data_IF_431909534405
#
_entry.id   IF_431909534405
#
_cell.length_a   1.000
_cell.length_b   1.000
_cell.length_c   1.000
_cell.angle_alpha   90.00
_cell.angle_beta   90.00
_cell.angle_gamma   90.00
#
_symmetry.space_group_name_H-M   'P 1'
#
loop_
_entity.id
_entity.type
_entity.pdbx_description
1 polymer ?
#
# COMPACT_ATOMS: atom_id res chain seq x y z
N UNK A 1 12.94 16.78 7.54
CA UNK A 1 12.61 15.15 8.47
C UNK A 1 11.09 15.94 7.69
N UNK A 2 10.26 14.99 7.10
CA UNK A 2 9.06 15.70 6.64
C UNK A 2 8.23 15.90 8.27
N UNK A 3 7.16 16.94 8.19
CA UNK A 3 6.68 17.28 9.91
C UNK A 3 5.43 16.14 9.87
N UNK A 4 5.45 15.32 10.73
CA UNK A 4 4.20 14.40 10.69
C UNK A 4 3.32 15.01 11.52
N UNK A 5 1.78 14.48 10.93
CA UNK A 5 0.49 15.31 11.41
C UNK A 5 -0.61 14.40 11.42
N UNK A 6 -0.79 14.11 12.88
CA UNK A 6 -1.91 13.36 12.85
C UNK A 6 -3.24 13.88 12.56
N UNK A 7 -4.29 13.12 11.76
CA UNK A 7 -5.01 14.07 10.96
C UNK A 7 -6.50 13.65 11.33
N UNK A 8 -6.49 12.55 11.66
CA UNK A 8 -7.36 11.32 12.00
C UNK A 8 -7.08 10.25 13.12
N UNK A 9 -8.17 10.00 14.07
CA UNK A 9 -7.44 9.07 15.24
C UNK A 9 -9.27 8.35 15.52
N UNK A 10 -9.10 7.14 15.31
CA UNK A 10 -10.35 5.70 15.64
C UNK A 10 -10.21 5.40 16.71
N UNK A 11 -11.53 5.25 17.50
CA UNK A 11 -11.02 4.41 18.84
C UNK A 11 -11.13 2.75 18.77
N UNK A 12 -11.47 2.09 19.56
CA UNK A 12 -11.13 0.49 19.63
C UNK A 12 -13.04 -0.08 19.10
N UNK A 13 -13.70 1.00 19.10
CA UNK A 13 -15.13 0.79 18.04
C UNK A 13 -15.26 1.45 16.79
N UNK A 14 -13.61 2.03 16.21
CA UNK A 14 -13.52 2.67 14.80
C UNK A 14 -14.73 3.91 14.53
N UNK A 15 -15.11 4.41 15.75
CA UNK A 15 -15.23 5.74 15.78
C UNK A 15 -14.42 6.21 15.85
N UNK A 16 -14.66 7.81 14.82
CA UNK A 16 -13.73 8.92 14.96
C UNK A 16 -14.04 9.88 16.62
N UNK A 17 -12.68 9.73 17.19
CA UNK A 17 -12.37 10.67 18.37
C UNK A 17 -12.05 11.48 18.07
N UNK A 18 -11.10 11.98 16.70
CA UNK A 18 -10.35 13.00 16.72
C UNK A 18 -10.07 13.68 15.32
N UNK A 19 -9.97 14.60 14.51
CA UNK A 19 -9.55 14.67 12.98
C UNK A 19 -10.62 14.58 12.33
N UNK A 20 -10.72 14.66 10.84
CA UNK A 20 -11.67 14.42 10.64
C UNK A 20 -11.17 13.36 8.82
N UNK A 21 -11.89 12.58 8.41
CA UNK A 21 -11.82 11.57 7.12
C UNK A 21 -11.21 12.46 5.73
N UNK A 22 -11.95 13.28 5.95
CA UNK A 22 -12.09 14.13 4.93
C UNK A 22 -10.58 15.02 4.66
N UNK A 23 -9.95 15.19 5.55
CA UNK A 23 -9.02 15.90 6.24
C UNK A 23 -7.77 14.91 5.39
N UNK A 24 -7.85 13.01 5.92
CA UNK A 24 -6.73 11.97 5.61
C UNK A 24 -7.26 11.62 3.91
N UNK A 25 -8.20 12.52 3.58
CA UNK A 25 -8.19 12.46 1.83
C UNK A 25 -7.50 13.42 1.29
N UNK A 26 -7.86 14.39 1.63
CA UNK A 26 -7.45 15.52 1.20
C UNK A 26 -5.99 15.68 1.15
N UNK A 27 -5.40 14.76 2.34
CA UNK A 27 -3.51 14.85 2.50
C UNK A 27 -3.22 13.93 1.26
N UNK A 28 -4.18 12.52 1.13
CA UNK A 28 -3.63 11.84 0.24
C UNK A 28 -3.46 12.01 -0.84
N UNK A 29 -4.76 12.67 -1.39
CA UNK A 29 -4.95 13.67 -2.68
C UNK A 29 -3.79 14.43 -3.17
N UNK A 30 -3.54 15.15 -2.14
CA UNK A 30 -2.35 16.15 -2.01
C UNK A 30 -1.31 15.12 -2.40
N UNK A 31 -0.71 14.27 -2.15
CA UNK A 31 0.59 13.19 -2.46
C UNK A 31 0.56 12.76 -0.71
N UNK A 32 -0.04 13.72 0.15
CA UNK A 32 0.96 13.03 1.53
C UNK A 32 1.54 11.86 1.83
N UNK A 33 2.18 11.69 2.49
CA UNK A 33 2.84 10.20 2.85
C UNK A 33 1.98 9.50 4.02
N UNK A 34 1.78 8.56 4.13
CA UNK A 34 1.26 7.59 4.98
C UNK A 34 1.55 7.07 5.94
N UNK A 35 1.14 7.16 7.36
CA UNK A 35 1.57 6.38 8.60
C UNK A 35 0.54 5.90 9.38
N UNK A 36 0.35 4.86 10.07
CA UNK A 36 -0.62 4.75 10.64
C UNK A 36 -0.21 3.68 12.24
N UNK A 37 -0.51 4.37 13.25
CA UNK A 37 -0.35 4.09 14.22
C UNK A 37 -1.20 3.20 15.07
N UNK A 38 -0.86 1.93 15.88
CA UNK A 38 -1.85 1.19 16.33
C UNK A 38 -1.59 0.73 17.93
N UNK A 39 -2.70 0.57 18.73
CA UNK A 39 -2.40 0.38 20.27
C UNK A 39 -3.08 -1.29 20.85
N UNK A 40 -2.24 -2.47 20.99
CA UNK A 40 -2.57 -3.39 21.52
C UNK A 40 -1.65 -4.21 22.75
N UNK A 41 -2.46 -5.39 23.26
CA UNK A 41 -1.45 -5.79 24.45
C UNK A 41 -0.50 -7.00 23.94
N UNK A 42 -0.19 -6.99 24.73
CA UNK A 42 1.25 -8.45 24.65
C UNK A 42 -0.01 -9.49 24.15
N UNK A 43 -0.42 -9.91 25.66
CA UNK A 43 -1.55 -10.96 26.00
C UNK A 43 -2.56 -10.87 24.83
N UNK A 44 -2.68 -10.30 23.94
CA UNK A 44 -4.09 -10.35 23.11
C UNK A 44 -3.56 -10.22 21.29
N UNK A 45 -2.51 -10.36 21.49
CA UNK A 45 -2.09 -9.90 20.10
C UNK A 45 -0.68 -11.03 19.64
N UNK A 46 0.25 -10.75 20.55
CA UNK A 46 1.45 -11.69 20.15
C UNK A 46 1.62 -12.96 21.14
N UNK A 47 1.49 -12.67 21.75
CA UNK A 47 1.78 -14.21 22.80
C UNK A 47 0.47 -14.51 23.90
N UNK A 48 -0.57 -14.89 23.59
CA UNK A 48 -1.57 -15.19 24.04
C UNK A 48 -1.63 -16.45 25.04
N UNK A 49 -0.50 -17.03 25.15
CA UNK A 49 -0.41 -17.76 26.69
C UNK A 49 0.28 -17.21 27.47
N UNK A 50 1.06 -15.50 27.62
CA UNK A 50 1.74 -14.76 28.25
C UNK A 50 0.71 -14.13 29.28
N UNK A 51 1.27 -13.65 30.42
CA UNK A 51 0.74 -13.15 31.66
C UNK A 51 0.80 -11.32 31.20
N UNK A 52 1.86 -10.80 30.40
CA UNK A 52 2.36 -9.73 29.78
C UNK A 52 0.93 -8.69 29.20
N UNK A 53 0.19 -8.08 29.98
CA UNK A 53 -0.57 -7.56 29.55
C UNK A 53 -0.14 -5.65 28.86
N UNK A 54 1.18 -5.94 28.86
CA UNK A 54 1.73 -4.44 28.65
C UNK A 54 1.03 -3.89 26.78
N UNK A 55 0.53 -2.18 27.32
CA UNK A 55 0.23 -1.93 26.08
C UNK A 55 1.35 -1.64 24.73
N UNK A 56 1.66 -2.13 24.07
CA UNK A 56 2.52 -2.14 23.16
C UNK A 56 1.88 -0.94 21.73
N UNK A 57 2.51 0.19 21.11
CA UNK A 57 2.62 0.94 20.67
C UNK A 57 3.26 0.24 19.58
N UNK A 58 2.12 0.71 18.18
CA UNK A 58 3.18 0.26 16.89
C UNK A 58 2.51 1.56 15.80
N UNK A 59 4.08 1.99 15.20
CA UNK A 59 3.19 2.87 13.93
C UNK A 59 3.98 2.13 12.54
N UNK A 60 3.31 2.48 11.59
CA UNK A 60 3.72 1.51 10.17
C UNK A 60 3.68 2.56 9.53
N UNK A 61 4.95 2.28 8.86
CA UNK A 61 5.02 3.42 7.34
C UNK A 61 4.03 2.85 5.62
N UNK A 62 3.04 3.41 5.49
CA UNK A 62 2.29 3.15 4.40
C UNK A 62 2.67 3.52 3.14
N UNK A 63 3.88 2.97 2.08
CA UNK A 63 4.65 3.61 1.36
C UNK A 63 3.74 3.09 -0.17
N UNK A 64 3.04 2.26 -0.58
CA UNK A 64 2.50 2.37 -1.18
C UNK A 64 0.49 2.86 -0.69
N UNK A 65 0.30 3.73 -1.34
CA UNK A 65 -1.36 4.46 -1.10
C UNK A 65 -1.87 4.51 -1.69
N UNK A 66 -3.55 4.18 -1.66
CA UNK A 66 -4.43 4.42 -2.68
C UNK A 66 -5.47 5.42 -2.34
N UNK A 67 -5.65 5.84 -3.50
CA UNK A 67 -7.03 6.91 -3.79
C UNK A 67 -7.99 6.08 -3.98
N UNK A 68 -8.88 5.89 -3.87
CA UNK A 68 -10.27 5.18 -4.69
C UNK A 68 -11.56 5.96 -4.58
N UNK A 69 -12.61 6.79 -5.70
CA UNK A 69 -13.26 7.12 -6.34
C UNK A 69 -13.11 8.88 -5.24
N UNK A 70 -11.90 8.86 -5.15
CA UNK A 70 -11.76 10.51 -4.84
C UNK A 70 -12.28 10.86 -3.32
N UNK A 71 -12.40 9.58 -2.57
CA UNK A 71 -13.02 9.65 -1.42
C UNK A 71 -12.72 8.57 0.05
N UNK A 72 -11.98 7.58 -0.66
CA UNK A 72 -11.55 6.45 -0.02
C UNK A 72 -9.90 6.48 0.20
N UNK A 73 -9.45 6.53 1.00
CA UNK A 73 -7.93 5.97 1.37
C UNK A 73 -7.41 4.64 2.51
N UNK A 74 -6.61 4.08 1.61
CA UNK A 74 -5.94 2.99 2.15
C UNK A 74 -4.35 2.95 1.83
N UNK A 75 -4.20 2.33 2.62
CA UNK A 75 -2.17 2.33 2.63
C UNK A 75 -1.75 0.83 2.62
N UNK A 76 -0.96 0.86 2.29
CA UNK A 76 -0.59 -0.96 2.15
C UNK A 76 1.75 -0.87 2.67
N UNK A 77 1.86 -1.45 3.88
CA UNK A 77 3.40 -1.71 3.45
C UNK A 77 4.11 -2.80 2.55
N UNK A 78 4.73 -2.21 2.10
CA UNK A 78 5.76 -2.74 0.85
C UNK A 78 7.06 -3.54 1.21
N UNK A 79 7.29 -2.72 2.07
CA UNK A 79 9.09 -3.57 2.52
C UNK A 79 8.81 -4.49 4.16
N UNK A 80 7.71 -5.09 4.87
CA UNK A 80 7.51 -5.45 5.71
C UNK A 80 7.58 -6.99 6.21
N UNK A 81 8.76 -7.66 6.72
CA UNK A 81 8.87 -9.12 7.02
C UNK A 81 8.73 -9.54 7.95
N UNK A 82 7.24 -10.31 8.21
CA UNK A 82 6.88 -10.86 9.67
C UNK A 82 8.08 -10.67 10.53
N UNK A 83 7.76 -9.50 12.14
CA UNK A 83 8.35 -9.57 13.02
C UNK A 83 7.64 -10.86 13.88
N UNK A 84 8.39 -11.45 14.57
CA UNK A 84 8.49 -12.14 16.15
C UNK A 84 8.67 -11.02 17.40
N UNK A 85 7.83 -10.67 17.82
CA UNK A 85 8.76 -9.66 19.05
C UNK A 85 8.72 -10.57 20.09
N UNK A 86 9.34 -10.49 21.11
CA UNK A 86 10.73 -9.03 20.70
C UNK A 86 11.84 -9.38 20.24
N UNK A 87 12.00 -11.16 19.76
CA UNK A 87 13.16 -11.46 19.89
C UNK A 87 13.90 -11.64 17.84
N UNK A 88 13.02 -11.30 16.82
CA UNK A 88 13.14 -11.18 15.44
C UNK A 88 12.33 -11.43 14.56
N UNK A 89 12.43 -12.30 13.54
CA UNK A 89 11.75 -12.17 11.96
C UNK A 89 10.78 -13.69 12.71
N UNK A 90 9.66 -13.43 11.92
CA UNK A 90 8.48 -14.93 11.97
C UNK A 90 9.27 -15.98 11.90
N UNK A 91 8.82 -17.36 11.11
CA UNK A 91 9.39 -18.73 11.13
C UNK A 91 9.56 -18.95 9.66
N UNK A 92 8.75 -18.64 8.98
CA UNK A 92 8.96 -18.86 7.36
C UNK A 92 9.31 -17.69 6.32
N UNK A 93 10.11 -17.71 5.65
CA UNK A 93 10.38 -16.55 5.10
C UNK A 93 9.34 -15.80 3.77
N UNK A 94 8.85 -14.60 4.21
CA UNK A 94 7.78 -14.16 3.32
C UNK A 94 7.92 -12.76 3.73
N UNK A 95 7.34 -11.82 2.83
CA UNK A 95 7.07 -10.81 3.11
C UNK A 95 5.53 -10.39 3.51
N UNK A 96 5.17 -9.40 4.30
CA UNK A 96 3.65 -9.17 4.67
C UNK A 96 3.27 -7.78 4.36
N UNK A 97 2.64 -7.85 3.11
CA UNK A 97 2.01 -6.98 2.37
C UNK A 97 0.70 -6.48 3.62
N UNK A 98 0.82 -6.02 4.89
CA UNK A 98 -0.09 -5.18 5.61
C UNK A 98 -0.86 -4.70 4.71
N UNK A 99 -2.15 -4.32 4.77
CA UNK A 99 -3.39 -3.27 4.33
C UNK A 99 -3.65 -2.52 5.04
N UNK A 100 -4.31 -1.61 5.68
CA UNK A 100 -4.98 -0.62 6.50
C UNK A 100 -6.24 0.14 5.82
N UNK A 101 -7.40 0.07 5.78
CA UNK A 101 -7.88 1.24 5.55
C UNK A 101 -8.56 2.36 6.32
N UNK A 102 -8.98 4.05 5.76
CA UNK A 102 -9.33 4.61 6.54
C UNK A 102 -10.15 4.25 7.76
N UNK A 103 -10.78 3.59 7.76
CA UNK A 103 -12.34 2.83 8.96
C UNK A 103 -11.66 2.10 9.64
N UNK A 104 -10.40 1.98 9.76
CA UNK A 104 -9.71 0.28 10.30
C UNK A 104 -10.24 -0.92 10.23
N UNK A 105 -10.65 -1.04 8.81
CA UNK A 105 -10.55 -2.42 8.08
C UNK A 105 -9.01 -2.99 7.94
N UNK A 106 -8.93 -3.90 7.77
CA UNK A 106 -7.66 -4.35 7.52
C UNK A 106 -7.25 -5.55 6.47
N UNK A 107 -6.13 -6.01 6.08
CA UNK A 107 -5.82 -7.33 5.21
C UNK A 107 -4.47 -7.46 4.94
N UNK A 108 -4.43 -8.97 4.82
CA UNK A 108 -2.94 -9.10 4.59
C UNK A 108 -2.71 -10.12 3.66
N UNK A 109 -1.52 -9.84 2.57
CA UNK A 109 -0.95 -11.03 1.57
C UNK A 109 0.25 -11.21 2.19
N UNK A 110 0.60 -12.64 2.27
CA UNK A 110 2.02 -12.89 2.71
C UNK A 110 2.64 -14.00 1.56
N UNK A 111 3.07 -13.21 0.70
CA UNK A 111 3.82 -14.34 -0.41
C UNK A 111 4.79 -14.85 0.45
N UNK A 112 5.08 -16.50 0.50
CA UNK A 112 6.26 -16.76 0.60
C UNK A 112 7.19 -16.83 -0.32
N UNK A 113 8.26 -16.76 0.00
CA UNK A 113 9.86 -16.71 -0.43
C UNK A 113 11.04 -17.66 -0.49
N UNK A 114 10.17 -18.83 0.15
CA UNK A 114 11.58 -19.89 0.88
C UNK A 114 11.25 -21.15 -0.80
N UNK A 115 11.17 -21.15 -1.53
CA UNK A 115 10.57 -22.21 -2.92
C UNK A 115 9.59 -23.22 -2.13
N UNK A 116 9.32 -23.56 -1.08
CA UNK A 116 8.72 -24.37 -1.23
C UNK A 116 7.15 -25.03 -1.91
N UNK A 117 7.01 -25.96 -1.95
CA UNK A 117 5.64 -26.28 -3.03
C UNK A 117 4.79 -25.93 -1.94
N UNK A 118 3.41 -25.65 -2.35
CA UNK A 118 2.15 -25.17 -1.72
C UNK A 118 1.68 -26.80 -2.06
N UNK A 119 0.26 -26.89 -0.52
CA UNK A 119 -0.16 -28.08 -0.55
C UNK A 119 -1.54 -27.75 -1.03
N UNK A 120 -1.65 -27.24 -1.17
CA UNK A 120 -3.24 -27.15 -1.89
C UNK A 120 -3.38 -25.92 -3.37
N UNK A 121 -4.60 -25.48 -3.21
CA UNK A 121 -4.56 -24.77 -4.99
C UNK A 121 -5.44 -23.49 -4.22
N UNK A 122 -5.48 -22.08 -5.84
CA UNK A 122 -5.79 -21.04 -5.10
C UNK A 122 -7.60 -20.70 -4.94
N UNK A 123 -8.29 -20.49 -4.23
CA UNK A 123 -9.49 -20.27 -3.81
C UNK A 123 -10.06 -19.40 -2.30
N UNK A 124 -11.37 -19.60 -2.71
CA UNK A 124 -11.82 -19.39 -1.52
C UNK A 124 -11.02 -19.85 0.07
N UNK A 125 -10.92 -19.83 0.86
CA UNK A 125 -10.90 -20.70 1.88
C UNK A 125 -11.57 -20.19 3.32
N UNK A 126 -11.87 -20.93 4.31
CA UNK A 126 -12.72 -20.72 5.46
C UNK A 126 -12.13 -19.67 6.49
N UNK A 127 -12.51 -18.72 7.12
CA UNK A 127 -11.80 -17.96 8.18
C UNK A 127 -12.04 -18.86 9.24
N UNK A 128 -10.53 -18.56 9.93
CA UNK A 128 -10.47 -18.86 11.15
C UNK A 128 -11.00 -17.99 12.20
N UNK A 129 -11.75 -19.33 13.12
CA UNK A 129 -12.39 -18.37 14.28
C UNK A 129 -11.27 -18.09 15.37
N UNK A 130 -10.21 -17.92 15.47
CA UNK A 130 -8.93 -17.49 16.87
C UNK A 130 -9.82 -17.41 17.88
N UNK A 131 -10.01 -18.52 18.65
CA UNK A 131 -10.36 -18.95 19.88
C UNK A 131 -9.52 -18.21 20.64
N UNK A 132 -8.33 -17.86 20.83
CA UNK A 132 -7.41 -17.42 21.46
C UNK A 132 -7.33 -16.18 21.71
N UNK A 133 -7.54 -15.30 20.42
CA UNK A 133 -7.16 -14.39 19.54
C UNK A 133 -8.63 -13.19 19.46
N UNK A 134 -9.50 -12.81 20.70
CA UNK A 134 -11.34 -12.65 20.22
C UNK A 134 -11.08 -11.45 20.17
N UNK A 135 -9.94 -10.36 19.82
CA UNK A 135 -10.03 -8.77 19.20
C UNK A 135 -9.95 -9.17 17.58
N UNK A 136 -9.64 -10.37 17.44
CA UNK A 136 -9.12 -10.63 15.83
C UNK A 136 -10.07 -11.41 15.09
N UNK A 137 -11.10 -10.29 14.20
CA UNK A 137 -12.13 -11.10 12.96
C UNK A 137 -11.56 -11.50 12.17
N UNK A 138 -11.23 -12.39 11.86
CA UNK A 138 -10.87 -12.92 9.90
C UNK A 138 -12.48 -13.12 9.85
N UNK A 139 -12.47 -12.12 8.35
CA UNK A 139 -13.81 -11.74 7.38
C UNK A 139 -13.74 -12.72 6.21
N UNK A 140 -12.75 -12.44 5.58
CA UNK A 140 -12.76 -13.57 4.33
C UNK A 140 -11.28 -14.18 4.35
N UNK A 141 -10.78 -15.35 4.38
CA UNK A 141 -9.41 -15.69 3.61
C UNK A 141 -9.25 -16.80 2.07
N UNK A 142 -7.92 -16.14 1.76
CA UNK A 142 -8.15 -16.94 0.17
C UNK A 142 -6.76 -17.48 0.51
N UNK A 143 -6.60 -19.09 -0.51
CA UNK A 143 -5.38 -19.22 -0.75
C UNK A 143 -4.35 -19.79 0.06
N UNK A 144 -5.09 -20.05 1.33
CA UNK A 144 -4.40 -20.64 2.87
C UNK A 144 -3.86 -21.45 2.90
N UNK A 145 -3.64 -22.65 1.71
CA UNK A 145 -2.46 -23.90 1.27
C UNK A 145 -1.51 -23.61 0.07
N UNK A 146 -1.10 -22.20 -0.13
CA UNK A 146 -0.76 -21.92 -1.27
C UNK A 146 0.53 -20.86 -0.80
N UNK A 147 1.23 -20.70 -1.81
CA UNK A 147 2.32 -20.01 -1.70
C UNK A 147 2.37 -18.44 -1.56
N UNK A 148 0.67 -17.90 -1.52
CA UNK A 148 0.58 -16.58 -1.41
C UNK A 148 -0.71 -16.53 -0.94
N UNK A 149 -1.18 -17.08 0.51
CA UNK A 149 -2.18 -17.01 1.69
C UNK A 149 -2.90 -15.41 1.82
N UNK A 150 -3.53 -15.11 1.79
CA UNK A 150 -3.90 -13.55 2.58
C UNK A 150 -5.43 -13.86 3.08
N UNK A 151 -5.83 -12.92 3.83
CA UNK A 151 -7.03 -12.24 4.31
C UNK A 151 -7.67 -10.94 4.67
N UNK A 152 -8.58 -11.01 4.49
CA UNK A 152 -9.09 -9.68 5.61
C UNK A 152 -10.11 -9.56 6.99
N UNK A 153 -9.89 -8.78 7.33
CA UNK A 153 -9.90 -8.53 8.75
C UNK A 153 -10.28 -7.51 9.80
N UNK A 154 -10.56 -7.80 10.75
CA UNK A 154 -10.50 -6.63 11.58
C UNK A 154 -9.65 -7.20 12.76
N UNK A 155 -8.72 -6.53 13.56
CA UNK A 155 -8.37 -6.21 14.69
C UNK A 155 -8.60 -5.40 15.75
N UNK A 156 -9.76 -5.19 16.58
CA UNK A 156 -9.77 -4.46 17.65
C UNK A 156 -8.91 -3.96 18.73
N UNK A 157 -8.14 -3.29 17.92
CA UNK A 157 -6.92 -1.89 18.23
C UNK A 157 -7.33 -1.30 19.50
N UNK A 158 -6.69 -1.00 20.33
CA UNK A 158 -7.04 -0.25 21.26
C UNK A 158 -7.23 1.60 20.82
N UNK A 159 -7.00 1.97 20.05
CA UNK A 159 -7.02 2.91 18.68
C UNK A 159 -6.33 2.84 16.99
N UNK A 160 -6.42 3.86 16.27
CA UNK A 160 -5.79 3.90 15.34
C UNK A 160 -5.65 5.49 14.82
N UNK A 161 -4.43 5.73 14.68
CA UNK A 161 -3.67 7.24 14.45
C UNK A 161 -3.21 7.05 12.94
N UNK A 162 -4.12 7.64 12.09
CA UNK A 162 -3.95 8.24 10.69
C UNK A 162 -2.64 9.80 10.88
N UNK A 163 -1.80 9.41 10.76
CA UNK A 163 -0.22 10.67 10.24
C UNK A 163 -0.02 11.03 8.77
N UNK A 164 0.12 12.07 8.61
CA UNK A 164 0.57 12.41 7.42
C UNK A 164 1.57 13.30 6.78
N UNK A 165 2.33 13.11 6.15
CA UNK A 165 3.63 13.59 6.13
C UNK A 165 3.45 14.35 4.70
N UNK A 166 2.79 15.81 5.00
CA UNK A 166 2.53 16.21 4.12
C UNK A 166 3.28 17.39 2.96
N UNK A 167 5.01 17.64 3.06
CA UNK A 167 5.90 18.01 2.47
C UNK A 167 6.29 17.92 1.18
N UNK A 168 4.59 17.53 0.57
CA UNK A 168 4.95 17.46 -0.98
C UNK A 168 3.92 18.19 -2.65
N UNK A 169 4.69 18.26 -3.18
CA UNK A 169 4.43 19.18 -4.14
C UNK A 169 3.50 18.91 -5.97
N UNK A 170 2.81 19.03 -6.32
CA UNK A 170 2.55 18.38 -7.70
C UNK A 170 3.44 19.30 -8.88
N UNK A 171 4.35 18.73 -9.68
CA UNK A 171 4.93 19.90 -10.04
C UNK A 171 4.63 19.49 -11.77
N UNK A 172 3.85 18.13 -11.87
CA UNK A 172 3.76 17.66 -13.04
C UNK A 172 2.57 17.03 -12.73
N UNK A 173 1.75 17.15 -13.92
CA UNK A 173 0.99 15.99 -14.54
C UNK A 173 0.34 15.85 -15.87
N UNK A 174 0.37 14.38 -16.28
CA UNK A 174 -0.34 14.03 -18.02
C UNK A 174 -0.71 12.83 -18.02
N UNK A 175 -1.89 13.11 -19.27
CA UNK A 175 -2.57 12.10 -20.05
C UNK A 175 -1.89 10.96 -20.16
N UNK A 176 -2.30 10.03 -20.12
CA UNK A 176 -1.84 8.72 -20.57
C UNK A 176 -0.92 8.37 -22.13
N UNK A 177 -1.00 9.39 -22.90
CA UNK A 177 -0.25 10.03 -24.02
C UNK A 177 0.70 11.01 -23.57
N UNK A 178 0.79 11.24 -22.54
CA UNK A 178 2.17 12.73 -22.39
C UNK A 178 1.40 14.00 -22.17
N UNK A 179 0.00 14.01 -22.85
CA UNK A 179 -0.24 15.25 -22.55
C UNK A 179 -0.24 15.77 -21.57
N UNK A 180 0.47 16.92 -21.46
CA UNK A 180 0.86 17.49 -19.70
C UNK A 180 -0.75 18.69 -19.68
N UNK A 181 -1.56 18.23 -18.28
CA UNK A 181 -2.44 18.86 -17.75
C UNK A 181 -2.25 20.10 -16.73
N UNK A 182 -1.35 20.02 -15.72
CA UNK A 182 -0.33 20.74 -15.11
C UNK A 182 0.83 20.29 -14.89
N UNK A 183 1.59 21.69 -14.40
CA UNK A 183 2.92 22.07 -14.45
C UNK A 183 3.56 21.47 -15.10
N UNK A 184 4.70 21.36 -15.41
CA UNK A 184 6.09 21.17 -16.57
C UNK A 184 6.91 20.10 -15.93
N UNK A 185 7.23 19.63 -17.29
CA UNK A 185 8.77 18.60 -16.99
C UNK A 185 9.99 19.32 -16.61
N UNK A 186 10.04 20.88 -17.39
CA UNK A 186 11.50 21.44 -16.72
C UNK A 186 11.33 21.87 -15.26
N UNK A 187 10.10 22.16 -14.29
CA UNK A 187 9.92 22.12 -12.70
C UNK A 187 9.99 20.99 -12.17
N UNK A 188 9.93 19.46 -12.87
CA UNK A 188 10.38 18.74 -12.62
C UNK A 188 11.62 17.99 -12.43
N UNK A 189 12.12 18.06 -13.64
CA UNK A 189 13.99 17.67 -14.16
C UNK A 189 14.78 19.39 -12.97
N UNK A 190 14.36 20.48 -12.38
CA UNK A 190 15.21 21.08 -11.77
C UNK A 190 14.48 21.30 -10.16
N UNK A 191 13.59 20.41 -9.93
CA UNK A 191 13.77 19.81 -8.94
C UNK A 191 14.47 18.20 -9.05
N UNK A 192 14.56 17.49 -9.50
CA UNK A 192 14.91 16.33 -9.44
C UNK A 192 17.01 16.84 -9.56
N UNK A 193 16.85 17.76 -10.53
CA UNK A 193 18.66 18.13 -10.31
C UNK A 193 18.99 19.22 -8.99
N UNK A 194 18.06 19.59 -8.45
CA UNK A 194 18.22 20.15 -6.94
C UNK A 194 18.17 18.70 -5.57
N UNK A 195 18.29 17.84 -6.14
CA UNK A 195 18.13 16.31 -5.29
C UNK A 195 16.44 16.06 -4.53
N UNK A 196 15.69 16.89 -4.85
CA UNK A 196 14.74 16.45 -4.36
C UNK A 196 14.09 14.66 -4.23
N UNK A 197 13.39 14.28 -3.49
CA UNK A 197 12.94 13.06 -3.53
C UNK A 197 11.22 13.08 -4.59
N UNK A 198 11.54 12.04 -5.46
CA UNK A 198 10.10 12.08 -6.31
C UNK A 198 9.26 11.10 -6.11
N UNK A 199 8.23 11.70 -6.22
CA UNK A 199 6.97 9.92 -6.16
C UNK A 199 5.88 10.61 -7.16
N UNK A 200 5.50 9.37 -7.46
CA UNK A 200 4.07 9.81 -8.55
C UNK A 200 2.90 8.95 -8.25
N UNK A 201 1.78 9.79 -8.37
CA UNK A 201 0.42 8.94 -9.01
C UNK A 201 0.07 8.54 -9.93
N UNK A 202 -0.50 7.15 -10.20
CA UNK A 202 -0.44 6.29 -10.94
C UNK A 202 -2.05 6.58 -11.26
N UNK A 203 -3.14 6.69 -11.89
CA UNK A 203 -4.29 6.57 -12.30
C UNK A 203 -4.36 5.27 -13.14
N UNK A 204 -5.35 4.58 -12.43
CA UNK A 204 -5.92 3.29 -13.12
C UNK A 204 -4.91 2.39 -13.20
N UNK A 205 -3.88 2.20 -12.02
CA UNK A 205 -2.77 1.20 -12.36
C UNK A 205 -3.02 -0.05 -12.02
N UNK A 206 -4.37 -0.46 -11.34
CA UNK A 206 -4.59 -1.83 -11.13
C UNK A 206 -5.99 -2.17 -11.66
N UNK A 207 -6.40 -1.51 -12.96
CA UNK A 207 -7.55 -1.56 -13.55
C UNK A 207 -7.54 -2.99 -14.13
N UNK A 208 -6.14 -3.40 -14.79
CA UNK A 208 -6.36 -4.91 -14.84
C UNK A 208 -6.58 -6.13 -14.35
N UNK A 209 -6.84 -5.91 -12.64
CA UNK A 209 -6.70 -6.52 -11.70
C UNK A 209 -8.76 -6.62 -11.85
N UNK A 210 -9.33 -5.80 -11.78
CA UNK A 210 -10.90 -5.36 -11.80
C UNK A 210 -11.43 -6.41 -12.62
N UNK A 211 -12.25 -7.05 -12.46
CA UNK A 211 -13.53 -8.49 -12.90
C UNK A 211 -14.13 -7.83 -13.52
N UNK A 212 -15.83 -8.15 -13.92
CA UNK A 212 -16.17 -7.66 -14.68
C UNK A 212 -17.17 -7.05 -14.33
N UNK A 213 -17.00 -6.28 -12.97
CA UNK A 213 -17.88 -5.70 -12.22
C UNK A 213 -17.61 -4.04 -12.68
N UNK A 214 -18.14 -3.13 -11.83
CA UNK A 214 -18.02 -1.44 -12.04
C UNK A 214 -16.66 -1.12 -11.98
N UNK A 215 -15.97 -0.36 -12.89
CA UNK A 215 -14.81 -0.20 -12.44
C UNK A 215 -14.83 0.78 -11.43
N UNK A 216 -13.88 0.84 -10.54
CA UNK A 216 -13.53 1.91 -9.33
C UNK A 216 -12.05 2.43 -9.99
N UNK A 217 -12.53 4.01 -10.09
CA UNK A 217 -11.54 4.85 -10.39
C UNK A 217 -10.19 5.32 -9.16
N UNK A 218 -9.25 5.19 -9.27
CA UNK A 218 -7.97 4.95 -8.01
C UNK A 218 -7.06 5.74 -8.84
N UNK A 219 -6.32 6.11 -7.74
CA UNK A 219 -4.93 6.19 -8.15
C UNK A 219 -3.60 5.41 -6.80
N UNK A 220 -2.39 5.44 -6.78
CA UNK A 220 -1.85 4.53 -6.81
C UNK A 220 -0.72 5.63 -6.61
N UNK A 221 -0.18 5.86 -5.47
CA UNK A 221 0.68 6.74 -4.67
C UNK A 221 2.00 5.44 -4.25
N UNK A 222 3.60 5.76 -5.40
CA UNK A 222 4.49 4.98 -5.26
C UNK A 222 5.68 6.07 -5.21
N UNK A 223 6.62 5.85 -4.17
CA UNK A 223 7.82 6.42 -4.21
C UNK A 223 8.56 5.91 -5.51
N UNK A 224 9.76 7.03 -5.75
CA UNK A 224 10.88 6.79 -6.70
C UNK A 224 12.24 6.63 -6.44
N UNK A 225 12.75 5.88 -6.55
CA UNK A 225 14.27 5.38 -6.68
C UNK A 225 15.22 6.41 -7.60
N UNK A 226 16.09 5.51 -7.95
CA UNK A 226 16.68 5.77 -9.44
C UNK A 226 16.25 6.87 -10.13
N UNK A 227 16.27 7.88 -10.35
CA UNK A 227 15.63 8.95 -11.53
C UNK A 227 16.98 8.99 -12.34
N UNK A 228 16.06 9.09 -13.86
CA UNK A 228 17.29 9.13 -14.96
C UNK A 228 16.56 10.50 -15.55
N UNK A 229 17.18 11.65 -16.10
CA UNK A 229 16.38 12.76 -17.12
C UNK A 229 17.49 13.12 -18.58
N UNK A 230 17.19 12.58 -19.29
CA UNK A 230 17.36 13.00 -20.92
C UNK A 230 17.46 14.52 -21.28
N UNK A 231 18.11 15.00 -21.17
CA UNK A 231 18.33 16.66 -21.52
C UNK A 231 17.86 17.23 -22.72
N UNK A 232 18.37 16.46 -23.71
CA UNK A 232 18.08 16.65 -25.09
C UNK A 232 16.17 16.32 -25.17
N UNK A 233 15.88 15.26 -24.90
CA UNK A 233 14.37 14.83 -25.03
C UNK A 233 13.45 15.53 -24.04
N UNK A 234 13.64 16.57 -22.72
CA UNK A 234 12.91 16.47 -21.80
C UNK A 234 12.08 15.31 -21.43
N UNK A 235 12.93 14.30 -20.94
CA UNK A 235 12.06 13.49 -20.58
C UNK A 235 12.64 12.37 -19.34
N UNK A 236 12.10 12.75 -18.30
CA UNK A 236 12.27 11.88 -17.24
C UNK A 236 11.73 10.02 -17.23
N UNK A 237 12.40 9.25 -16.31
CA UNK A 237 11.79 7.81 -16.07
C UNK A 237 12.70 7.61 -14.88
N UNK A 238 11.88 6.76 -14.23
CA UNK A 238 12.43 6.70 -12.56
C UNK A 238 11.76 5.06 -11.98
N UNK A 239 13.00 4.40 -11.27
CA UNK A 239 12.65 3.39 -11.01
C UNK A 239 11.70 3.27 -9.65
N UNK A 240 10.83 2.86 -9.83
CA UNK A 240 9.72 3.10 -8.30
C UNK A 240 9.99 2.14 -7.61
N UNK A 241 9.88 2.56 -5.86
CA UNK A 241 10.02 1.14 -4.62
C UNK A 241 9.01 0.16 -5.32
N UNK A 242 9.39 -1.00 -4.46
CA UNK A 242 8.51 -2.14 -4.64
C UNK A 242 6.61 -1.37 -4.62
N UNK A 243 5.76 -1.89 -5.52
CA UNK A 243 4.53 -1.94 -5.36
C UNK A 243 3.98 -2.92 -5.09
N UNK A 244 3.16 -2.97 -4.48
CA UNK A 244 1.49 -3.76 -3.98
C UNK A 244 0.54 -3.55 -4.94
N UNK A 245 0.09 -4.09 -5.56
CA UNK A 245 -0.93 -3.95 -6.49
C UNK A 245 -2.21 -4.81 -5.70
N UNK A 246 -3.57 -4.57 -5.84
CA UNK A 246 -4.84 -5.72 -5.63
C UNK A 246 -5.73 -4.66 -6.21
N UNK A 247 -7.15 -5.66 -6.60
CA UNK A 247 -8.23 -4.89 -7.12
C UNK A 247 -9.02 -3.92 -6.74
N UNK A 248 -8.76 -2.89 -6.45
CA UNK A 248 -9.47 -1.57 -6.13
C UNK A 248 -11.48 -2.20 -5.78
N UNK A 249 -11.30 -1.72 -4.40
CA UNK A 249 -12.58 -1.75 -3.99
C UNK A 249 -12.61 -0.99 -2.10
N UNK A 250 -13.79 -0.81 -2.07
CA UNK A 250 -14.03 -0.48 -0.81
C UNK A 250 -14.64 -0.74 0.14
N UNK A 251 -14.10 -1.60 1.32
CA UNK A 251 -13.20 -1.36 2.01
C UNK A 251 -12.13 -2.00 0.59
N UNK A 252 -10.71 -1.54 0.72
CA UNK A 252 -9.70 -2.45 -0.17
C UNK A 252 -9.36 -3.37 0.70
N UNK A 253 -8.97 -4.76 0.01
CA UNK A 253 -8.54 -6.07 0.80
C UNK A 253 -8.03 -6.38 -0.28
N UNK A 254 -7.44 -8.26 -0.07
CA UNK A 254 -7.44 -9.30 -1.05
C UNK A 254 -7.97 -10.27 -1.28
N UNK A 255 -7.62 -11.30 -2.06
CA UNK A 255 -8.23 -11.92 -2.56
C UNK A 255 -7.71 -12.89 -3.45
N UNK A 256 -8.41 -14.07 -3.99
CA UNK A 256 -7.33 -14.85 -5.10
C UNK A 256 -6.94 -14.46 -6.11
N UNK A 257 -6.30 -14.84 -6.89
CA UNK A 257 -5.59 -13.89 -8.31
C UNK A 257 -6.71 -12.39 -8.55
N UNK A 258 -6.33 -11.58 -6.99
CA UNK A 258 -7.02 -10.07 -7.46
C UNK A 258 -5.96 -8.83 -6.74
N UNK A 259 -4.76 -10.17 -6.66
CA UNK A 259 -3.26 -9.02 -6.24
C UNK A 259 -1.83 -9.65 -6.89
N UNK A 260 -1.07 -8.38 -7.39
CA UNK A 260 0.35 -9.43 -7.48
C UNK A 260 1.69 -8.03 -6.88
N UNK A 261 2.68 -7.90 -7.07
CA UNK A 261 3.77 -7.19 -6.38
C UNK A 261 4.55 -7.33 -7.52
N UNK A 262 5.43 -5.85 -7.10
CA UNK A 262 6.73 -6.01 -8.42
C UNK A 262 7.33 -4.60 -8.38
N UNK A 263 7.88 -3.92 -9.59
CA UNK A 263 8.26 -2.43 -9.63
C UNK A 263 8.01 -1.95 -10.68
N UNK A 264 7.55 -0.83 -10.88
CA UNK A 264 7.37 0.19 -11.89
C UNK A 264 8.72 0.84 -12.34
N UNK A 265 8.74 1.36 -13.84
CA UNK A 265 9.57 2.35 -14.10
C UNK A 265 8.59 3.10 -15.04
N UNK A 266 7.76 4.41 -14.35
CA UNK A 266 7.19 5.43 -14.82
C UNK A 266 8.29 6.37 -15.65
N UNK A 267 7.11 6.94 -16.48
CA UNK A 267 8.03 7.86 -17.78
C UNK A 267 7.26 8.77 -17.83
N UNK A 268 7.97 10.15 -17.73
CA UNK A 268 6.88 12.01 -18.15
C UNK A 268 6.29 12.05 -19.34
N UNK A 269 5.95 11.14 -20.60
CA UNK A 269 5.17 10.87 -21.37
C UNK A 269 4.21 9.55 -21.11
N UNK A 270 3.72 9.22 -20.09
CA UNK A 270 2.83 7.99 -19.99
C UNK A 270 3.26 6.82 -20.16
N UNK A 271 3.95 6.78 -20.68
CA UNK A 271 4.83 5.09 -20.85
C UNK A 271 4.99 4.70 -18.81
N UNK A 272 4.49 3.44 -18.71
CA UNK A 272 4.87 2.33 -17.47
C UNK A 272 5.37 1.56 -17.91
N UNK A 273 6.63 0.86 -17.52
CA UNK A 273 7.38 -0.91 -18.04
C UNK A 273 7.08 -1.32 -16.35
N UNK A 274 6.46 -2.36 -16.52
CA UNK A 274 6.30 -3.14 -14.91
C UNK A 274 7.20 -4.75 -15.38
N UNK A 275 7.83 -4.97 -14.08
CA UNK A 275 8.08 -6.38 -13.51
C UNK A 275 7.17 -6.71 -12.19
N UNK A 276 6.30 -7.52 -12.98
CA UNK A 276 5.10 -7.60 -11.65
C UNK A 276 5.71 -9.30 -11.35
N UNK A 277 5.55 -9.57 -10.41
CA UNK A 277 5.45 -11.09 -9.43
C UNK A 277 4.42 -11.94 -9.08
N UNK A 278 4.02 -12.93 -9.91
CA UNK A 278 2.93 -13.69 -9.68
C UNK A 278 3.06 -14.05 -8.57
N UNK A 279 2.02 -14.25 -6.87
CA UNK A 279 2.73 -14.05 -5.96
C UNK A 279 2.56 -15.81 -5.65
N UNK A 280 2.18 -16.66 -6.16
CA UNK A 280 1.69 -18.29 -5.83
C UNK A 280 2.99 -18.94 -7.15
N UNK A 281 3.48 -18.24 -7.54
CA UNK A 281 4.77 -18.84 -8.49
C UNK A 281 6.01 -18.03 -8.56
N UNK A 282 6.05 -17.21 -8.14
CA UNK A 282 6.93 -16.23 -8.00
C UNK A 282 7.79 -15.29 -9.28
N UNK A 283 7.05 -16.22 -10.75
CA UNK A 283 7.40 -15.73 -11.45
C UNK A 283 7.23 -14.36 -11.87
N UNK A 284 8.14 -13.50 -12.94
CA UNK A 284 8.24 -12.57 -13.22
C UNK A 284 7.12 -12.44 -14.52
N UNK A 285 6.25 -11.23 -14.61
CA UNK A 285 5.88 -11.02 -15.73
C UNK A 285 6.09 -9.71 -15.99
N UNK A 286 6.57 -9.30 -17.26
CA UNK A 286 6.64 -8.31 -17.97
C UNK A 286 5.59 -7.62 -18.92
N UNK A 287 5.59 -6.09 -18.85
CA UNK A 287 4.45 -6.12 -19.61
C UNK A 287 4.74 -4.02 -19.39
N UNK A 288 4.03 -3.68 -20.11
CA UNK A 288 4.30 -1.98 -19.99
C UNK A 288 2.96 -1.70 -20.85
N UNK A 289 2.63 -0.36 -20.48
CA UNK A 289 1.35 0.25 -20.49
C UNK A 289 1.54 2.02 -20.45
N UNK A 290 0.12 2.62 -21.02
CA UNK A 290 0.58 3.65 -20.89
C UNK A 290 -0.61 4.26 -19.76
N UNK A 291 -0.32 5.33 -18.81
CA UNK A 291 -1.21 5.94 -17.61
C UNK A 291 -1.38 7.50 -17.67
N UNK A 292 -2.16 7.91 -17.14
CA UNK A 292 -1.96 9.51 -16.70
C UNK A 292 -1.26 9.12 -15.41
N UNK A 293 -0.44 10.44 -15.09
CA UNK A 293 0.40 10.11 -13.85
C UNK A 293 0.57 11.93 -13.52
N UNK A 294 0.70 12.07 -11.66
CA UNK A 294 0.76 13.30 -11.37
C UNK A 294 2.06 12.83 -10.52
N UNK A 295 2.98 13.92 -10.87
CA UNK A 295 4.68 13.74 -10.39
C UNK A 295 4.98 14.99 -9.33
N UNK A 296 5.30 14.51 -7.90
CA UNK A 296 5.43 15.08 -6.82
C UNK A 296 7.13 15.16 -6.41
N UNK A 297 6.94 16.68 -6.01
CA UNK A 297 8.40 16.36 -5.10
C UNK A 297 8.49 16.64 -3.77
N UNK A 298 9.64 16.15 -3.24
CA UNK A 298 9.56 16.89 -1.40
C UNK A 298 9.72 18.25 -1.56
N UNK A 299 9.73 18.92 -0.76
CA UNK A 299 9.64 20.79 -0.20
C UNK A 299 10.70 20.68 1.03
#
# INVERSE_FOLDING_TARGET
MPRWTQVLELDAQRHVVSGETDALVAAVRSGADLRIGTGFRHNEHIDTSSEREELIREVMDFRVTYLLEDRWVAGIENLRMPIALPDGFGPRESMSFFLYNQDGHQAIARPFLDGAAPTGGPGVSAPNPWPDMPKYHELDAFDTETNAPSSNFIYDFEYFQYFVGADWVEVLAHESDGSVTSGSIDRLADAFAAGAEIKVAIRGLCADLQGSSSPVDHEVFVHLGACYYYTEEKRLMAAAHPVVRTRPAMPLGYGTESWDFGWLMPRTDGFVAGWLVDPHTLKFRREDRRYAIRWFVSQ
#
